data_IF_749969234990
#
_entry.id   IF_749969234990
#
_cell.length_a   1.000
_cell.length_b   1.000
_cell.length_c   1.000
_cell.angle_alpha   90.00
_cell.angle_beta   90.00
_cell.angle_gamma   90.00
#
_symmetry.space_group_name_H-M   'P 1'
#
loop_
_entity.id
_entity.type
_entity.pdbx_description
1 polymer ?
#
# COMPACT_ATOMS: atom_id res chain seq x y z
N UNK A 1 18.05 -9.33 2.92
CA UNK A 1 16.58 -9.25 3.57
C UNK A 1 15.35 -9.37 3.08
N UNK A 2 14.11 -9.96 4.23
CA UNK A 2 13.08 -10.02 3.03
C UNK A 2 11.73 -8.82 3.12
N UNK A 3 11.74 -8.25 2.31
CA UNK A 3 10.92 -7.44 2.36
C UNK A 3 9.30 -7.25 2.23
N UNK A 4 8.51 -6.83 2.81
CA UNK A 4 7.09 -7.17 2.57
C UNK A 4 6.37 -5.95 1.86
N UNK A 5 6.73 -5.08 1.11
CA UNK A 5 5.88 -4.25 0.38
C UNK A 5 7.17 -3.93 -0.89
N UNK A 6 6.53 -3.89 -1.78
CA UNK A 6 7.01 -3.84 -3.21
C UNK A 6 6.14 -2.82 -4.45
N UNK A 7 6.81 -1.88 -4.92
CA UNK A 7 5.74 -1.64 -6.03
C UNK A 7 6.82 -0.56 -7.00
N UNK A 8 6.68 -1.42 -8.18
CA UNK A 8 7.06 -1.00 -9.56
C UNK A 8 6.27 -0.47 -10.82
N UNK A 9 6.75 1.00 -11.31
CA UNK A 9 6.43 1.35 -11.97
C UNK A 9 6.23 0.44 -13.49
N UNK A 10 5.05 -0.21 -14.18
CA UNK A 10 5.54 -0.93 -15.05
C UNK A 10 5.32 0.00 -16.29
N UNK A 11 4.28 0.63 -16.84
CA UNK A 11 4.03 1.31 -17.89
C UNK A 11 3.14 2.94 -17.12
N UNK A 12 3.40 4.01 -18.00
CA UNK A 12 2.93 4.96 -17.95
C UNK A 12 2.04 5.55 -18.80
N UNK A 13 0.76 6.24 -19.21
CA UNK A 13 0.07 7.02 -20.23
C UNK A 13 0.90 7.76 -20.58
N UNK A 14 0.95 8.60 -21.80
CA UNK A 14 1.21 9.78 -22.86
C UNK A 14 0.59 10.89 -22.11
N UNK A 15 -0.20 11.16 -21.13
CA UNK A 15 -0.40 12.11 -20.56
C UNK A 15 -0.03 11.82 -18.69
N UNK A 16 0.80 10.81 -18.80
CA UNK A 16 1.71 10.74 -17.44
C UNK A 16 0.49 10.99 -16.45
N UNK A 17 -0.99 11.15 -16.31
CA UNK A 17 -1.80 11.20 -14.85
C UNK A 17 -2.27 9.81 -14.60
N UNK A 18 -1.99 8.52 -15.77
CA UNK A 18 -2.65 7.60 -15.45
C UNK A 18 -1.12 6.17 -15.52
N UNK A 19 -0.94 5.26 -14.19
CA UNK A 19 0.40 4.61 -14.62
C UNK A 19 -0.56 2.78 -13.69
N UNK A 20 0.11 2.41 -14.15
CA UNK A 20 0.22 1.21 -13.84
C UNK A 20 1.17 0.48 -12.91
N UNK A 21 1.26 0.46 -11.53
CA UNK A 21 2.03 -0.45 -10.99
C UNK A 21 1.77 -1.64 -10.76
N UNK A 22 3.07 -2.36 -10.49
CA UNK A 22 3.40 -3.55 -10.09
C UNK A 22 3.21 -3.29 -8.28
N UNK A 23 2.10 -3.93 -7.62
CA UNK A 23 2.25 -4.20 -5.99
C UNK A 23 2.64 -5.51 -5.79
N UNK A 24 3.70 -5.66 -5.15
CA UNK A 24 4.09 -7.11 -4.44
C UNK A 24 4.29 -7.06 -2.88
N UNK A 25 3.36 -7.94 -2.41
CA UNK A 25 3.45 -8.11 -1.00
C UNK A 25 3.74 -9.17 -0.52
N UNK A 26 4.67 -9.48 0.67
CA UNK A 26 5.43 -10.62 0.76
C UNK A 26 5.20 -11.05 2.74
N UNK A 27 4.16 -11.91 3.03
CA UNK A 27 4.65 -12.52 4.09
C UNK A 27 5.37 -14.03 4.46
N UNK A 28 5.62 -14.23 5.89
CA UNK A 28 6.65 -15.39 5.52
C UNK A 28 5.86 -16.93 4.88
N UNK A 29 4.88 -16.84 4.45
CA UNK A 29 3.67 -18.26 4.08
C UNK A 29 3.71 -17.72 2.53
N UNK A 30 3.16 -16.73 2.18
CA UNK A 30 3.05 -16.59 0.89
C UNK A 30 3.23 -15.22 0.03
N UNK A 31 3.06 -14.73 -1.04
CA UNK A 31 2.94 -13.29 -1.75
C UNK A 31 2.08 -13.50 -2.46
N UNK A 32 1.55 -12.07 -2.93
CA UNK A 32 1.13 -11.62 -4.18
C UNK A 32 2.02 -10.68 -5.09
N UNK A 33 1.47 -10.58 -6.54
CA UNK A 33 1.84 -9.87 -7.10
C UNK A 33 0.68 -9.66 -8.30
N UNK A 34 0.35 -7.87 -8.96
CA UNK A 34 -0.92 -7.19 -9.11
C UNK A 34 -0.16 -5.91 -9.73
N UNK A 35 -0.86 -6.23 -10.88
CA UNK A 35 -0.67 -5.03 -11.79
C UNK A 35 -1.47 -4.41 -11.53
N UNK A 36 -1.38 -3.19 -10.81
CA UNK A 36 -2.42 -2.05 -10.66
C UNK A 36 -2.79 -0.58 -10.68
N UNK A 37 -3.80 0.01 -11.37
CA UNK A 37 -4.06 1.16 -12.20
C UNK A 37 -3.72 2.47 -10.82
N UNK A 38 -3.03 3.16 -11.07
CA UNK A 38 -3.15 3.93 -9.46
C UNK A 38 -3.04 5.67 -10.45
N UNK A 39 -3.36 6.51 -9.59
CA UNK A 39 -3.42 7.94 -9.81
C UNK A 39 -1.82 9.07 -8.65
N UNK A 40 -1.34 9.47 -8.95
CA UNK A 40 -0.86 10.28 -7.72
C UNK A 40 -1.76 10.69 -6.71
N UNK A 41 -2.53 11.29 -6.76
CA UNK A 41 -3.52 11.56 -5.74
C UNK A 41 -3.70 10.49 -4.70
N UNK A 42 -4.35 9.33 -5.64
CA UNK A 42 -4.23 8.26 -4.69
C UNK A 42 -3.17 7.59 -3.80
N UNK A 43 -2.21 8.05 -4.15
CA UNK A 43 -0.55 7.64 -3.60
C UNK A 43 -0.11 8.71 -2.60
N UNK A 44 -0.57 10.10 -2.78
CA UNK A 44 -0.67 11.48 -1.94
C UNK A 44 -1.12 11.19 -0.98
N UNK A 45 -2.69 9.97 -1.31
CA UNK A 45 -3.41 10.27 -0.04
C UNK A 45 -2.87 8.83 0.95
N UNK A 46 -2.31 8.20 0.67
CA UNK A 46 -1.29 7.40 1.09
C UNK A 46 -0.20 8.06 2.14
N UNK A 47 0.33 8.95 1.24
CA UNK A 47 1.02 9.89 2.26
C UNK A 47 0.86 10.51 3.21
N UNK A 48 -0.50 11.18 2.81
CA UNK A 48 -0.71 11.56 4.10
C UNK A 48 -1.98 10.81 5.11
N UNK A 49 -2.16 9.76 5.14
CA UNK A 49 -2.88 8.71 5.38
C UNK A 49 -1.37 8.50 6.63
N UNK A 50 0.09 8.06 6.11
CA UNK A 50 1.05 7.62 6.84
C UNK A 50 1.25 8.91 7.67
N UNK A 51 1.07 9.90 7.41
CA UNK A 51 1.89 11.20 7.94
C UNK A 51 0.39 11.32 9.22
N UNK A 52 -0.61 11.50 9.14
CA UNK A 52 -1.39 11.79 9.84
C UNK A 52 -0.94 10.23 11.47
N UNK A 53 -1.08 9.17 11.42
CA UNK A 53 -0.64 8.12 12.19
C UNK A 53 0.60 8.16 12.77
N UNK A 54 1.59 9.25 11.96
CA UNK A 54 2.89 9.44 12.86
C UNK A 54 2.70 10.76 13.37
N UNK A 55 2.21 11.59 13.17
CA UNK A 55 1.44 12.79 13.95
C UNK A 55 0.70 12.82 15.27
N UNK A 56 -0.10 11.31 15.09
CA UNK A 56 -0.66 11.12 15.97
C UNK A 56 0.04 10.25 16.99
N UNK A 57 0.73 9.62 16.81
CA UNK A 57 2.18 8.49 17.07
C UNK A 57 1.33 7.56 17.62
N UNK A 58 0.64 6.97 16.45
CA UNK A 58 0.21 6.02 16.43
C UNK A 58 -1.43 5.82 17.20
N UNK A 59 -1.56 6.96 18.25
CA UNK A 59 -2.46 6.92 19.14
C UNK A 59 -4.14 6.51 18.46
N UNK A 60 -4.27 6.95 17.11
CA UNK A 60 -5.46 6.57 16.31
C UNK A 60 -5.13 5.83 15.09
N UNK A 61 -6.10 4.86 14.91
CA UNK A 61 -5.85 4.16 14.12
C UNK A 61 -6.20 4.60 12.40
N UNK A 62 -5.08 4.49 11.41
CA UNK A 62 -5.71 5.24 10.38
C UNK A 62 -6.16 3.73 9.28
N UNK A 63 -6.76 4.44 8.65
CA UNK A 63 -7.77 3.37 7.61
C UNK A 63 -7.40 4.27 6.07
N UNK A 64 -6.33 3.46 4.99
CA UNK A 64 -6.14 3.97 3.97
C UNK A 64 -7.51 3.28 2.37
N UNK A 65 -7.92 3.78 1.68
CA UNK A 65 -8.38 3.17 0.65
C UNK A 65 -8.96 4.23 -0.55
N UNK A 66 -7.75 4.16 -1.59
CA UNK A 66 -7.97 5.08 -2.10
C UNK A 66 -9.03 5.44 -3.48
N UNK A 67 -10.30 4.41 -3.30
CA UNK A 67 -11.44 4.71 -4.56
C UNK A 67 -12.84 4.69 -3.38
N UNK A 68 -12.65 4.62 -2.12
CA UNK A 68 -14.02 4.69 -1.45
C UNK A 68 -14.50 3.11 -1.10
N UNK A 69 -15.61 3.26 -0.21
CA UNK A 69 -16.09 2.07 -0.29
C UNK A 69 -16.64 1.47 -1.34
N UNK A 70 -17.45 2.13 -2.19
CA UNK A 70 -17.96 2.06 -3.41
C UNK A 70 -17.47 1.75 -5.06
N UNK A 71 -16.23 1.43 -4.96
CA UNK A 71 -15.57 0.93 -5.85
C UNK A 71 -15.60 -0.22 -6.48
N UNK A 72 -16.31 -0.94 -7.29
CA UNK A 72 -16.59 -2.57 -7.47
C UNK A 72 -15.77 -2.94 -7.98
N UNK A 73 -14.69 -2.48 -8.82
CA UNK A 73 -13.63 -3.35 -9.13
C UNK A 73 -12.33 -3.74 -8.26
N UNK A 74 -11.25 -2.93 -7.65
CA UNK A 74 -10.11 -3.40 -7.08
C UNK A 74 -10.65 -2.82 -5.91
N UNK A 75 -10.39 -2.94 -4.93
CA UNK A 75 -10.57 -2.52 -3.39
C UNK A 75 -9.07 -2.89 -2.47
N UNK A 76 -8.16 -1.94 -2.38
CA UNK A 76 -7.24 -1.98 -1.51
C UNK A 76 -7.28 -1.13 -0.33
N UNK A 77 -7.23 -1.75 1.22
CA UNK A 77 -7.37 -0.90 2.08
C UNK A 77 -6.31 -1.48 2.99
N UNK A 78 -5.34 -0.63 3.72
CA UNK A 78 -4.23 -0.44 4.23
C UNK A 78 -5.09 0.07 5.65
N UNK A 79 -4.91 -0.93 6.98
CA UNK A 79 -5.15 -0.25 8.44
C UNK A 79 -3.56 -0.33 8.90
N UNK A 80 -3.33 1.06 9.83
CA UNK A 80 -2.31 1.30 10.70
C UNK A 80 -2.31 1.05 12.04
N UNK A 81 -1.98 -0.03 12.31
CA UNK A 81 -2.71 0.64 14.30
C UNK A 81 -1.02 0.19 15.14
N UNK A 82 -0.75 1.03 15.52
CA UNK A 82 0.22 1.14 16.86
C UNK A 82 -0.23 -0.48 17.84
N UNK A 83 0.84 -1.79 17.99
CA UNK A 83 0.55 -2.32 18.60
C UNK A 83 1.18 -2.70 20.16
N UNK A 84 1.99 -2.06 20.04
CA UNK A 84 2.97 -1.74 21.46
C UNK A 84 3.53 -0.31 21.62
N UNK A 85 4.09 -0.09 22.72
CA UNK A 85 4.63 1.19 23.26
C UNK A 85 6.11 1.43 22.77
N UNK A 86 6.63 0.52 22.02
CA UNK A 86 8.24 0.22 21.69
C UNK A 86 8.16 1.16 20.07
N UNK A 87 6.83 1.06 20.13
CA UNK A 87 6.67 1.71 18.11
C UNK A 87 6.47 0.70 17.43
N UNK A 88 6.26 -0.68 17.67
CA UNK A 88 5.90 -2.08 16.28
C UNK A 88 4.07 -1.26 16.14
N UNK A 89 4.25 -1.02 14.79
CA UNK A 89 3.01 -1.23 13.91
C UNK A 89 2.57 -2.38 13.48
N UNK A 90 1.01 -2.61 13.25
CA UNK A 90 0.54 -3.71 12.01
C UNK A 90 0.05 -3.28 10.90
N UNK A 91 0.22 -3.28 10.38
CA UNK A 91 -0.13 -3.13 8.85
C UNK A 91 -1.23 -4.77 8.52
N UNK A 92 -2.41 -3.87 8.32
CA UNK A 92 -3.42 -5.54 7.72
C UNK A 92 -3.78 -4.73 6.44
N UNK A 93 -3.42 -5.60 5.61
CA UNK A 93 -3.71 -5.16 4.00
C UNK A 93 -4.88 -6.25 3.58
N UNK A 94 -5.87 -5.35 3.04
CA UNK A 94 -6.78 -6.27 2.56
C UNK A 94 -6.92 -5.81 1.12
N UNK A 95 -7.27 -6.83 -0.37
CA UNK A 95 -7.34 -7.01 -1.34
C UNK A 95 -8.69 -7.47 -1.65
N UNK A 96 -9.14 -7.16 -2.54
CA UNK A 96 -10.65 -7.72 -3.10
C UNK A 96 -10.52 -7.48 -4.33
N UNK A 97 -10.85 -8.03 -5.47
CA UNK A 97 -10.97 -7.73 -6.59
C UNK A 97 -12.33 -9.00 -7.09
N UNK A 98 -13.39 -8.09 -7.24
CA UNK A 98 -14.23 -9.12 -7.95
C UNK A 98 -15.01 -8.50 -9.35
N UNK A 99 -14.67 -9.37 -10.26
CA UNK A 99 -15.24 -8.76 -11.55
C UNK A 99 -16.79 -8.91 -12.12
N UNK A 100 -17.45 -8.08 -11.70
CA UNK A 100 -19.04 -8.52 -12.02
C UNK A 100 -19.81 -9.52 -12.94
N UNK A 101 -18.96 -9.42 -14.23
CA UNK A 101 -19.05 -9.84 -15.31
C UNK A 101 -18.37 -11.15 -15.20
N UNK A 102 -17.33 -11.71 -14.41
CA UNK A 102 -17.05 -12.65 -14.02
C UNK A 102 -17.10 -13.39 -12.79
N UNK A 103 -17.97 -14.57 -12.85
CA UNK A 103 -18.06 -14.67 -11.19
C UNK A 103 -17.12 -15.78 -10.86
N UNK A 104 -15.98 -16.21 -11.73
CA UNK A 104 -15.00 -17.72 -11.58
C UNK A 104 -13.58 -16.97 -11.50
N UNK A 105 -13.53 -15.55 -11.81
CA UNK A 105 -12.24 -14.79 -11.64
C UNK A 105 -11.96 -14.01 -10.69
N UNK A 106 -12.03 -14.45 -9.14
CA UNK A 106 -11.64 -12.95 -8.11
C UNK A 106 -10.55 -13.61 -7.58
N UNK A 107 -10.34 -11.83 -6.84
CA UNK A 107 -9.00 -12.58 -6.03
C UNK A 107 -9.74 -12.02 -5.15
N UNK A 108 -9.25 -12.73 -3.66
CA UNK A 108 -9.03 -12.03 -1.72
C UNK A 108 -7.51 -12.72 -1.64
N UNK A 109 -7.48 -11.02 -0.80
CA UNK A 109 -5.66 -11.60 -0.07
C UNK A 109 -6.06 -10.88 1.12
N UNK A 110 -5.84 -11.14 2.32
CA UNK A 110 -5.21 -10.51 3.48
C UNK A 110 -4.03 -10.64 3.85
N UNK A 111 -3.05 -9.55 3.80
CA UNK A 111 -1.49 -9.66 4.64
C UNK A 111 -1.95 -8.85 6.06
N UNK A 112 -0.80 -9.55 6.81
CA UNK A 112 -0.29 -8.87 8.51
C UNK A 112 0.79 -8.73 7.64
N UNK A 113 1.42 -7.62 8.56
CA UNK A 113 3.19 -6.97 8.48
C UNK A 113 2.77 -6.49 9.77
N UNK A 114 4.20 -6.20 10.44
CA UNK A 114 4.90 -5.78 11.26
C UNK A 114 6.18 -5.41 10.88
N UNK A 115 6.14 -3.54 11.26
CA UNK A 115 6.59 -2.74 10.86
C UNK A 115 6.71 -1.38 12.21
N UNK A 116 7.95 -1.02 12.17
CA UNK A 116 8.31 0.31 12.75
C UNK A 116 7.65 1.77 12.32
N UNK A 117 7.43 2.83 13.35
CA UNK A 117 7.55 4.18 12.75
C UNK A 117 8.38 4.49 11.97
N UNK A 118 9.82 3.93 12.16
CA UNK A 118 10.28 4.83 11.37
C UNK A 118 10.62 4.38 10.06
N UNK A 119 10.33 3.24 9.42
CA UNK A 119 10.26 1.92 8.61
C UNK A 119 8.62 2.66 7.80
N UNK A 120 7.81 3.36 8.42
CA UNK A 120 6.67 4.04 7.88
C UNK A 120 7.14 5.16 7.22
N UNK A 121 7.81 6.19 7.80
CA UNK A 121 8.23 7.55 7.77
C UNK A 121 9.28 7.46 5.89
N UNK A 122 10.29 6.30 6.34
CA UNK A 122 11.05 5.29 4.98
C UNK A 122 9.71 5.05 3.95
N UNK A 123 8.56 4.72 4.33
CA UNK A 123 7.84 4.13 2.77
C UNK A 123 6.80 5.29 2.33
N UNK A 124 6.78 5.77 3.31
CA UNK A 124 6.17 7.52 3.21
C UNK A 124 7.52 8.95 2.21
N UNK A 125 8.64 8.98 2.45
CA UNK A 125 9.82 9.39 1.66
C UNK A 125 9.85 8.50 0.24
N UNK A 126 9.86 7.43 -0.03
CA UNK A 126 10.11 6.59 -1.15
C UNK A 126 8.35 7.18 -1.86
N UNK A 127 7.26 7.05 -1.05
CA UNK A 127 6.31 7.11 -1.92
C UNK A 127 6.09 8.40 -2.84
N UNK A 128 6.74 9.84 -1.74
CA UNK A 128 7.03 10.91 -2.52
C UNK A 128 7.82 11.27 -3.27
N UNK A 129 9.15 10.28 -3.45
CA UNK A 129 9.96 10.35 -4.87
C UNK A 129 9.39 9.75 -5.65
N UNK A 130 8.61 8.18 -5.60
CA UNK A 130 7.83 7.93 -6.74
C UNK A 130 7.02 9.05 -7.37
N UNK A 131 6.24 9.73 -6.71
CA UNK A 131 5.15 10.23 -6.99
C UNK A 131 6.11 11.32 -8.08
N UNK A 132 6.93 12.04 -7.30
CA UNK A 132 8.32 13.07 -8.12
C UNK A 132 8.63 12.61 -9.34
N UNK A 133 8.39 11.25 -9.57
CA UNK A 133 9.65 10.47 -10.72
C UNK A 133 10.85 10.80 -10.63
N UNK A 134 11.19 10.12 -9.15
CA UNK A 134 12.38 10.42 -8.83
C UNK A 134 12.69 8.99 -9.06
N UNK A 135 12.24 8.24 -8.79
CA UNK A 135 11.75 6.54 -8.74
C UNK A 135 10.80 5.91 -9.19
N UNK A 136 11.24 4.63 -9.83
CA UNK A 136 10.20 3.73 -10.65
C UNK A 136 10.17 2.72 -9.19
N UNK A 137 10.62 2.46 -8.32
CA UNK A 137 10.67 1.48 -7.40
C UNK A 137 10.68 1.47 -6.06
N UNK A 138 9.67 0.99 -5.40
CA UNK A 138 9.65 0.99 -3.64
C UNK A 138 9.89 0.11 -3.21
N UNK A 139 11.14 -0.25 -2.28
CA UNK A 139 11.06 -1.67 -1.70
C UNK A 139 11.26 -0.80 -0.61
N UNK A 140 9.76 -1.33 0.71
CA UNK A 140 9.98 -0.95 2.21
C UNK A 140 9.01 -2.24 3.09
N UNK A 141 9.31 -2.38 4.07
CA UNK A 141 8.89 -2.67 5.43
C UNK A 141 9.44 -3.86 5.61
N UNK A 142 10.22 -3.88 6.44
CA UNK A 142 11.02 -5.29 6.74
C UNK A 142 10.25 -6.09 7.93
N UNK A 143 10.35 -7.59 7.95
CA UNK A 143 10.40 -7.46 9.14
C UNK A 143 10.51 -7.87 10.29
N UNK A 144 10.47 -7.38 11.63
CA UNK A 144 10.94 -6.96 12.87
C UNK A 144 10.95 -8.72 13.55
#
# INVERSE_FOLDING_TARGET
>A
MVRQFEMERIWMDETELFYQVRLQLHASVCSSSQDVYMQDEMLQELVDAVSRFNDAWGKVSVVWQPMGEDSEDLRIKLTFTLIDRTGTIQIDVHIHDEWQHDPFDHFHADFKFRTTMGQLDDLSNQLKRFIRREIDHIESLRPE
#
